data_IF_166385439573
#
_entry.id   IF_166385439573
#
_cell.length_a   1.000
_cell.length_b   1.000
_cell.length_c   1.000
_cell.angle_alpha   90.00
_cell.angle_beta   90.00
_cell.angle_gamma   90.00
#
_symmetry.space_group_name_H-M   'P 1'
#
loop_
_entity.id
_entity.type
_entity.pdbx_description
1 polymer ?
#
# COMPACT_ATOMS: atom_id res chain seq x y z
N UNK A 1 20.03 58.44 -37.05
CA UNK A 1 19.71 56.94 -37.76
C UNK A 1 20.67 56.00 -36.26
N UNK A 2 20.41 56.10 -35.07
CA UNK A 2 21.04 55.74 -34.12
C UNK A 2 20.03 55.35 -32.66
N UNK A 3 18.72 55.03 -32.93
CA UNK A 3 18.11 54.47 -31.89
C UNK A 3 17.96 53.30 -32.61
N UNK A 4 17.65 52.58 -33.08
CA UNK A 4 17.43 51.01 -33.60
C UNK A 4 18.34 50.13 -33.28
N UNK A 5 19.48 50.61 -32.94
CA UNK A 5 21.08 49.60 -32.33
C UNK A 5 20.68 49.09 -30.93
N UNK A 6 19.87 50.14 -29.82
CA UNK A 6 19.80 49.88 -28.42
C UNK A 6 18.64 49.41 -28.41
N UNK A 7 17.77 49.49 -29.22
CA UNK A 7 16.15 48.28 -28.69
C UNK A 7 16.28 46.59 -29.21
N UNK A 8 17.36 46.59 -30.34
CA UNK A 8 18.13 45.07 -30.35
C UNK A 8 19.08 44.69 -29.03
N UNK A 9 19.42 45.37 -28.22
CA UNK A 9 20.58 44.91 -27.11
C UNK A 9 19.31 44.49 -26.09
N UNK A 10 18.28 44.98 -26.02
CA UNK A 10 17.76 44.93 -24.87
C UNK A 10 16.18 43.73 -25.21
N UNK A 11 15.90 43.33 -26.42
CA UNK A 11 14.89 42.26 -26.54
C UNK A 11 16.03 40.71 -26.80
N UNK A 12 17.15 41.09 -27.17
CA UNK A 12 18.34 39.91 -26.91
C UNK A 12 18.49 39.78 -25.08
N UNK A 13 18.48 40.49 -24.77
CA UNK A 13 18.70 40.53 -23.01
C UNK A 13 17.16 39.64 -22.23
N UNK A 14 16.04 39.61 -22.91
CA UNK A 14 14.61 39.40 -22.51
C UNK A 14 14.50 37.92 -23.36
N UNK A 15 15.12 37.78 -23.98
CA UNK A 15 14.99 36.74 -24.59
C UNK A 15 16.29 35.82 -23.70
N UNK A 16 17.15 35.72 -23.51
CA UNK A 16 17.65 35.21 -22.54
C UNK A 16 17.29 34.76 -21.45
N UNK A 17 16.97 36.12 -20.90
CA UNK A 17 15.89 35.52 -19.35
C UNK A 17 14.80 34.96 -19.40
N UNK A 18 14.19 34.90 -20.71
CA UNK A 18 13.47 34.08 -20.42
C UNK A 18 13.58 32.31 -20.71
N UNK A 19 14.98 32.26 -20.94
CA UNK A 19 15.51 30.65 -21.25
C UNK A 19 15.82 30.39 -19.95
N UNK A 20 15.81 30.76 -19.19
CA UNK A 20 16.49 30.52 -17.85
C UNK A 20 15.18 30.34 -16.80
N UNK A 21 13.94 30.49 -17.29
CA UNK A 21 13.05 30.42 -16.31
C UNK A 21 12.64 29.09 -16.84
N UNK A 22 12.42 28.16 -17.67
CA UNK A 22 12.32 27.11 -18.48
C UNK A 22 12.34 25.48 -17.87
N UNK A 23 13.82 25.75 -16.93
CA UNK A 23 14.05 24.20 -16.06
C UNK A 23 13.67 24.22 -14.37
N UNK A 24 12.07 25.01 -14.18
CA UNK A 24 11.98 24.42 -13.27
C UNK A 24 11.56 23.17 -13.46
N UNK A 25 12.25 22.21 -13.44
CA UNK A 25 11.69 20.76 -13.13
C UNK A 25 10.65 20.60 -11.80
N UNK A 26 9.62 20.49 -12.07
CA UNK A 26 8.88 19.36 -10.96
C UNK A 26 10.05 18.78 -10.63
N UNK A 27 10.78 18.52 -9.58
CA UNK A 27 11.36 17.67 -8.27
C UNK A 27 9.71 16.68 -8.14
N UNK A 28 9.47 15.82 -9.49
CA UNK A 28 9.05 14.97 -8.92
C UNK A 28 9.70 13.90 -8.13
N UNK A 29 9.17 13.62 -6.51
CA UNK A 29 9.63 13.22 -5.55
C UNK A 29 9.27 12.08 -5.84
N UNK A 30 10.89 11.47 -5.47
CA UNK A 30 11.00 10.08 -5.49
C UNK A 30 10.06 9.50 -5.27
N UNK A 31 9.01 8.12 -5.84
CA UNK A 31 7.89 7.50 -5.10
C UNK A 31 8.66 6.99 -3.36
N UNK A 32 8.10 7.85 -2.38
CA UNK A 32 8.30 7.42 -1.42
C UNK A 32 8.15 5.43 -1.20
N UNK A 33 9.40 4.97 -0.69
CA UNK A 33 8.72 3.37 -0.87
C UNK A 33 8.66 3.85 0.58
N UNK A 34 7.37 3.62 0.74
CA UNK A 34 6.69 3.22 2.39
C UNK A 34 7.69 1.87 2.56
N UNK A 35 8.16 1.80 3.68
CA UNK A 35 8.94 0.66 4.44
C UNK A 35 8.10 0.18 5.32
N UNK A 36 7.68 -1.37 5.48
CA UNK A 36 7.29 -1.94 5.65
C UNK A 36 7.70 -1.82 7.09
N UNK A 37 6.73 -0.90 8.70
CA UNK A 37 7.05 -0.96 9.67
C UNK A 37 7.59 -2.65 10.13
N UNK A 38 8.55 -2.46 11.31
CA UNK A 38 8.27 -3.77 12.10
C UNK A 38 7.09 -4.33 12.61
N UNK A 39 6.39 -3.41 13.06
CA UNK A 39 5.13 -3.92 13.67
C UNK A 39 3.97 -4.43 12.72
N UNK A 40 4.05 -3.44 11.43
CA UNK A 40 3.16 -4.20 10.09
C UNK A 40 3.94 -5.78 9.68
N UNK A 41 4.65 -5.93 9.82
CA UNK A 41 5.71 -7.23 9.42
C UNK A 41 5.15 -8.48 10.61
N UNK A 42 5.19 -7.62 11.95
CA UNK A 42 4.17 -9.21 12.69
C UNK A 42 2.88 -9.24 12.30
N UNK A 43 1.96 -8.52 12.04
CA UNK A 43 0.41 -8.25 11.75
C UNK A 43 0.80 -8.85 10.55
N UNK A 44 1.31 -8.65 9.60
CA UNK A 44 1.45 -9.89 8.01
C UNK A 44 2.25 -10.90 8.19
N UNK A 45 2.95 -11.47 9.09
CA UNK A 45 3.37 -12.36 9.28
C UNK A 45 2.57 -13.90 10.01
N UNK A 46 2.07 -14.90 9.22
CA UNK A 46 1.19 -15.68 10.00
C UNK A 46 1.73 -16.13 11.24
N UNK A 47 0.73 -16.21 12.03
CA UNK A 47 1.21 -16.84 13.39
C UNK A 47 1.40 -18.31 13.55
N UNK A 48 2.35 -18.43 13.68
CA UNK A 48 2.77 -19.97 13.72
C UNK A 48 1.77 -20.67 15.20
N UNK A 49 0.35 -20.82 15.03
CA UNK A 49 -0.57 -21.94 15.66
C UNK A 49 0.19 -23.49 14.91
N UNK A 50 1.06 -24.29 15.75
CA UNK A 50 0.55 -25.44 15.36
C UNK A 50 -0.02 -26.11 16.25
N UNK A 51 -1.01 -26.48 15.69
CA UNK A 51 -2.06 -27.34 16.37
C UNK A 51 -1.67 -29.08 16.61
N UNK A 52 -1.07 -29.28 15.57
CA UNK A 52 -0.16 -30.48 15.30
C UNK A 52 1.29 -30.38 15.72
N UNK A 53 2.35 -30.81 15.99
CA UNK A 53 3.24 -31.08 16.86
C UNK A 53 4.57 -31.45 15.36
N UNK A 54 5.69 -30.81 15.32
CA UNK A 54 6.41 -31.25 14.69
C UNK A 54 7.07 -32.66 15.01
N UNK A 55 6.61 -33.48 15.82
CA UNK A 55 7.23 -34.67 16.87
C UNK A 55 6.43 -35.77 16.74
N UNK A 56 4.74 -35.49 16.13
CA UNK A 56 3.89 -35.77 15.76
C UNK A 56 3.86 -36.27 14.51
N UNK A 57 4.31 -35.21 13.39
CA UNK A 57 4.55 -35.60 12.08
C UNK A 57 5.71 -36.56 12.11
N UNK A 58 6.63 -36.29 12.82
CA UNK A 58 7.76 -37.54 12.62
C UNK A 58 7.14 -38.88 13.39
N UNK A 59 6.69 -39.09 13.96
CA UNK A 59 5.46 -40.26 14.39
C UNK A 59 4.60 -40.85 13.51
N UNK A 60 3.91 -39.61 12.78
CA UNK A 60 3.54 -40.11 11.51
C UNK A 60 4.17 -41.14 10.67
N UNK A 61 4.99 -40.24 10.21
CA UNK A 61 5.90 -41.21 8.82
C UNK A 61 6.95 -42.03 9.32
N UNK A 62 7.35 -42.53 10.73
CA UNK A 62 7.58 -43.62 11.28
C UNK A 62 6.78 -44.68 11.32
N UNK A 63 5.37 -44.40 11.40
CA UNK A 63 4.41 -45.08 11.54
C UNK A 63 4.23 -45.50 10.22
N UNK A 64 4.77 -44.93 9.38
CA UNK A 64 4.41 -45.22 7.71
C UNK A 64 2.92 -44.85 6.98
N UNK A 65 2.73 -43.81 7.75
CA UNK A 65 1.51 -43.13 7.28
C UNK A 65 1.97 -42.53 5.73
N UNK A 66 0.85 -42.63 5.03
CA UNK A 66 1.26 -41.96 3.76
C UNK A 66 1.51 -40.55 3.86
N UNK A 67 2.33 -39.74 2.79
CA UNK A 67 2.63 -38.37 2.32
C UNK A 67 0.96 -37.73 2.53
N UNK A 68 0.54 -38.41 1.50
CA UNK A 68 -1.17 -37.54 1.67
C UNK A 68 -2.16 -37.53 2.87
N UNK A 69 -2.30 -38.59 3.74
CA UNK A 69 -2.75 -38.48 4.86
C UNK A 69 -1.98 -38.01 5.92
N UNK A 70 -1.06 -37.38 6.47
CA UNK A 70 -0.51 -36.43 6.98
C UNK A 70 -0.46 -35.00 6.63
N UNK A 71 -0.57 -34.76 5.17
CA UNK A 71 -0.53 -33.53 4.79
C UNK A 71 -2.33 -32.67 4.95
N UNK A 72 -2.99 -33.94 4.81
CA UNK A 72 -4.59 -34.13 5.20
C UNK A 72 -4.72 -33.34 6.23
N UNK A 73 -4.22 -34.34 7.29
CA UNK A 73 -3.86 -34.10 8.98
C UNK A 73 -3.46 -32.49 9.17
N UNK A 74 -2.60 -32.54 8.43
CA UNK A 74 -2.00 -30.63 8.52
C UNK A 74 -3.06 -29.83 7.80
N UNK A 75 -3.82 -29.50 6.96
CA UNK A 75 -4.74 -29.14 6.52
C UNK A 75 -6.14 -29.02 7.58
N UNK A 76 -6.56 -30.00 7.86
CA UNK A 76 -7.65 -30.18 8.89
C UNK A 76 -7.68 -29.60 10.31
N UNK A 77 -5.81 -29.37 10.96
CA UNK A 77 -5.50 -29.00 11.93
C UNK A 77 -5.06 -27.50 11.55
N UNK A 78 -5.37 -27.12 10.26
CA UNK A 78 -5.02 -25.69 10.01
C UNK A 78 -3.45 -25.03 10.39
N UNK A 79 -2.54 -26.08 10.94
CA UNK A 79 -1.37 -25.89 11.52
C UNK A 79 -0.26 -25.53 10.20
N UNK A 80 0.14 -24.19 10.71
CA UNK A 80 1.23 -23.72 9.65
C UNK A 80 2.91 -23.60 10.48
N UNK A 81 4.51 -23.62 9.37
CA UNK A 81 5.29 -24.38 10.02
C UNK A 81 5.94 -23.14 9.64
N UNK A 82 6.78 -22.54 10.24
CA UNK A 82 8.17 -21.68 9.67
C UNK A 82 9.50 -22.56 9.82
N UNK A 83 9.76 -23.56 8.58
CA UNK A 83 10.73 -24.21 8.98
C UNK A 83 12.11 -23.39 8.52
N UNK A 84 12.93 -23.69 9.22
CA UNK A 84 14.35 -23.50 8.93
C UNK A 84 14.89 -24.53 8.14
N UNK A 85 15.77 -24.21 7.30
CA UNK A 85 16.31 -24.97 6.44
C UNK A 85 17.28 -26.37 7.10
N UNK A 86 17.88 -26.30 8.27
CA UNK A 86 18.27 -26.89 9.36
C UNK A 86 17.07 -27.55 9.84
N UNK A 87 16.08 -27.59 10.05
CA UNK A 87 15.07 -28.24 10.88
C UNK A 87 14.38 -29.23 9.26
N UNK A 88 14.56 -28.67 8.14
CA UNK A 88 13.85 -29.59 7.02
C UNK A 88 14.59 -30.62 6.79
N UNK A 89 16.28 -30.51 6.98
CA UNK A 89 17.44 -31.50 6.64
C UNK A 89 17.13 -32.84 8.04
N UNK A 90 17.00 -32.03 9.35
CA UNK A 90 16.51 -32.89 10.25
C UNK A 90 15.69 -33.40 10.13
N UNK A 91 14.46 -33.04 9.48
CA UNK A 91 13.00 -33.90 9.46
C UNK A 91 13.20 -35.01 8.09
N UNK A 92 13.40 -34.84 7.26
CA UNK A 92 13.89 -35.65 6.24
C UNK A 92 14.81 -37.12 6.76
N UNK A 93 15.88 -36.42 7.53
CA UNK A 93 16.62 -37.59 8.26
C UNK A 93 16.16 -38.27 9.32
N UNK A 94 15.07 -37.50 9.99
CA UNK A 94 14.09 -38.88 10.74
C UNK A 94 12.80 -39.73 10.21
N UNK A 95 12.94 -39.51 8.77
CA UNK A 95 12.24 -39.85 7.40
C UNK A 95 10.57 -39.42 7.80
N UNK A 96 10.47 -38.25 7.14
CA UNK A 96 9.44 -37.15 7.18
C UNK A 96 9.55 -37.38 4.95
N UNK A 97 8.35 -37.26 4.97
CA UNK A 97 8.52 -37.03 3.26
C UNK A 97 9.06 -36.53 3.03
N UNK A 98 9.12 -36.14 2.10
CA UNK A 98 9.68 -34.67 1.08
C UNK A 98 8.62 -34.02 0.46
N UNK A 99 7.59 -34.86 -0.07
CA UNK A 99 6.25 -34.49 0.18
C UNK A 99 5.24 -33.48 1.04
N UNK A 100 5.54 -33.95 2.39
CA UNK A 100 5.33 -33.34 3.30
C UNK A 100 6.18 -31.80 3.64
N UNK A 101 7.19 -31.90 3.18
CA UNK A 101 8.25 -31.08 3.55
C UNK A 101 7.92 -29.66 2.83
N UNK A 102 8.05 -30.28 1.51
CA UNK A 102 7.37 -29.01 0.13
C UNK A 102 5.94 -28.58 0.82
N UNK A 103 5.01 -29.97 0.84
CA UNK A 103 3.78 -28.84 1.55
C UNK A 103 3.60 -28.03 2.19
N UNK A 104 4.45 -28.28 3.61
CA UNK A 104 4.30 -27.02 4.57
C UNK A 104 5.41 -25.98 4.30
N UNK A 105 6.59 -26.02 3.42
CA UNK A 105 6.68 -24.67 2.65
C UNK A 105 6.32 -24.12 1.99
N UNK A 106 5.30 -24.67 1.08
CA UNK A 106 4.59 -23.89 0.29
C UNK A 106 3.18 -23.14 1.03
N UNK A 107 2.92 -24.08 2.23
CA UNK A 107 1.30 -23.27 2.86
C UNK A 107 1.70 -22.36 3.39
N UNK A 108 2.97 -22.25 3.78
CA UNK A 108 3.82 -21.10 4.48
C UNK A 108 4.20 -19.73 3.54
N UNK A 109 4.17 -20.20 2.86
CA UNK A 109 4.79 -19.36 2.10
C UNK A 109 3.57 -18.54 1.29
N UNK A 110 2.39 -19.91 1.05
CA UNK A 110 1.06 -18.98 0.55
C UNK A 110 0.81 -18.11 1.40
N UNK A 111 0.35 -18.53 2.72
CA UNK A 111 0.36 -17.71 3.94
C UNK A 111 0.75 -16.14 3.90
N UNK A 112 1.81 -16.00 3.46
CA UNK A 112 3.05 -14.61 3.65
C UNK A 112 2.23 -14.13 2.76
N UNK A 113 2.06 -14.48 1.43
CA UNK A 113 1.13 -14.05 0.28
C UNK A 113 0.60 -13.32 0.45
N UNK A 114 -0.44 -14.28 1.02
CA UNK A 114 -1.97 -14.17 1.17
C UNK A 114 -2.22 -12.73 2.33
N UNK A 115 -1.23 -12.65 3.58
CA UNK A 115 -1.20 -11.27 4.27
C UNK A 115 -0.86 -10.40 3.75
N UNK A 116 -0.17 -10.46 2.85
CA UNK A 116 0.68 -9.20 1.87
C UNK A 116 -0.38 -8.74 1.46
N UNK A 117 -0.96 -9.39 0.10
CA UNK A 117 -2.69 -9.13 -0.36
C UNK A 117 -3.25 -8.45 0.61
N UNK A 118 -3.91 -8.91 1.36
CA UNK A 118 -4.80 -8.21 2.50
C UNK A 118 -4.31 -6.80 3.01
N UNK A 119 -3.09 -6.73 3.04
CA UNK A 119 -2.75 -5.38 3.56
C UNK A 119 -2.92 -4.67 2.59
N UNK A 120 -2.16 -4.94 1.21
CA UNK A 120 -2.11 -4.00 0.24
C UNK A 120 -3.86 -3.83 -0.29
N UNK A 121 -4.42 -4.75 0.08
CA UNK A 121 -6.19 -4.24 -0.42
C UNK A 121 -6.57 -3.12 0.59
N UNK A 122 -6.14 -3.20 1.63
CA UNK A 122 -6.66 -2.26 2.87
C UNK A 122 -6.50 -1.20 3.08
N UNK A 123 -4.47 -1.09 2.25
CA UNK A 123 -4.25 0.49 2.03
C UNK A 123 -4.96 1.03 1.03
N UNK A 124 -5.26 0.14 -0.07
CA UNK A 124 -5.96 0.85 -1.15
C UNK A 124 -6.97 1.32 -1.31
N UNK A 125 -8.15 0.53 -0.09
CA UNK A 125 -9.81 0.97 0.29
C UNK A 125 -9.32 2.25 1.08
N UNK A 126 -8.23 2.50 1.91
CA UNK A 126 -8.08 3.68 3.00
C UNK A 126 -7.69 4.81 1.59
N UNK A 127 -7.13 4.58 0.84
CA UNK A 127 -6.30 5.57 -0.39
C UNK A 127 -7.76 6.07 -0.61
N UNK A 128 -8.79 5.17 -1.10
CA UNK A 128 -10.07 5.62 -1.97
C UNK A 128 -10.95 6.24 -1.30
N UNK A 129 -11.26 5.35 0.24
CA UNK A 129 -11.95 6.54 1.42
C UNK A 129 -11.47 7.80 1.44
N UNK A 130 -10.34 8.56 1.65
CA UNK A 130 -9.58 9.59 1.59
C UNK A 130 -9.65 10.15 0.96
N UNK A 131 -9.72 9.61 -0.69
CA UNK A 131 -10.12 10.32 -1.80
C UNK A 131 -11.39 10.74 -2.52
N UNK A 132 -12.28 9.74 -1.64
CA UNK A 132 -13.84 10.02 -1.50
C UNK A 132 -14.00 11.46 -0.31
N UNK A 133 -13.51 11.21 0.68
CA UNK A 133 -13.28 12.08 1.78
C UNK A 133 -13.78 13.57 0.88
N UNK A 134 -12.38 13.70 0.23
CA UNK A 134 -11.69 15.35 -0.04
C UNK A 134 -12.24 15.58 -1.90
N UNK A 135 -12.83 14.87 -2.06
CA UNK A 135 -13.93 14.78 -3.10
C UNK A 135 -14.91 15.76 -2.82
N UNK A 136 -15.88 15.15 -1.36
CA UNK A 136 -16.83 15.81 -0.75
C UNK A 136 -16.39 16.91 -0.37
N UNK A 137 -15.44 17.23 0.24
CA UNK A 137 -15.14 18.63 0.91
C UNK A 137 -15.32 19.13 -0.38
N UNK A 138 -14.43 18.86 -1.11
CA UNK A 138 -14.42 20.41 -2.52
C UNK A 138 -15.74 20.34 -2.73
N UNK A 139 -16.78 19.13 -2.82
CA UNK A 139 -17.83 19.65 -3.78
C UNK A 139 -18.80 20.39 -2.43
N UNK A 140 -18.73 20.14 -1.37
CA UNK A 140 -19.17 21.26 -0.36
C UNK A 140 -18.63 22.80 0.00
N UNK A 141 -17.18 22.98 -0.54
CA UNK A 141 -16.65 24.30 -0.89
C UNK A 141 -16.94 24.75 -1.93
N UNK A 142 -17.63 24.65 -3.17
CA UNK A 142 -17.63 25.11 -4.26
C UNK A 142 -18.81 26.08 -4.24
N UNK A 143 -18.63 27.36 -4.26
CA UNK A 143 -19.56 28.35 -4.44
C UNK A 143 -20.72 27.99 -5.45
N UNK A 144 -22.15 27.65 -4.43
CA UNK A 144 -23.24 27.71 -5.56
C UNK A 144 -23.16 28.55 -6.80
N UNK A 145 -23.24 28.16 -8.19
CA UNK A 145 -23.21 28.90 -9.58
C UNK A 145 -24.72 28.74 -9.80
N UNK A 146 -25.29 29.96 -9.59
CA UNK A 146 -26.45 29.94 -10.09
C UNK A 146 -26.59 30.43 -11.46
N UNK A 147 -26.85 29.21 -12.40
CA UNK A 147 -27.09 29.00 -13.54
C UNK A 147 -27.64 30.40 -14.32
N UNK A 148 -28.75 30.86 -13.84
CA UNK A 148 -29.42 31.96 -14.49
C UNK A 148 -28.82 33.58 -14.08
N UNK A 149 -27.96 33.41 -13.32
CA UNK A 149 -27.07 34.78 -13.20
C UNK A 149 -25.67 35.15 -13.12
N UNK A 150 -25.47 33.82 -13.99
CA UNK A 150 -23.31 33.83 -14.22
C UNK A 150 -23.12 34.93 -13.15
N UNK A 151 -23.44 34.84 -12.11
CA UNK A 151 -22.73 35.14 -10.88
C UNK A 151 -22.43 33.98 -9.91
N UNK A 152 -20.82 34.16 -9.12
CA UNK A 152 -21.00 33.13 -7.67
C UNK A 152 -21.61 34.10 -6.48
N UNK A 153 -22.91 33.40 -5.76
CA UNK A 153 -22.99 34.18 -4.78
C UNK A 153 -22.22 33.70 -4.02
N UNK A 154 -21.80 35.18 -3.04
CA UNK A 154 -20.71 34.78 -1.71
C UNK A 154 -21.79 34.02 -1.07
N UNK A 155 -21.62 33.06 -0.24
CA UNK A 155 -22.22 32.44 0.43
C UNK A 155 -22.11 32.84 1.99
N UNK A 156 -22.58 34.06 2.43
CA UNK A 156 -23.00 34.97 3.78
C UNK A 156 -23.47 33.82 4.74
N UNK A 157 -22.56 33.38 5.41
CA UNK A 157 -22.98 32.58 6.64
C UNK A 157 -23.78 33.39 7.35
N UNK A 158 -24.36 32.84 8.36
CA UNK A 158 -25.53 33.23 9.03
C UNK A 158 -25.15 34.74 10.07
N UNK A 159 -23.98 35.42 9.85
CA UNK A 159 -23.37 35.86 10.99
C UNK A 159 -23.44 37.80 11.08
N UNK A 160 -23.77 38.27 10.01
CA UNK A 160 -24.10 39.10 9.51
C UNK A 160 -25.25 40.07 9.60
N UNK A 161 -25.82 39.86 10.86
CA UNK A 161 -27.28 40.31 11.50
C UNK A 161 -26.78 42.42 11.74
N UNK A 162 -27.36 43.25 9.90
CA UNK A 162 -26.79 44.25 9.97
C UNK A 162 -27.88 44.76 10.93
N UNK A 163 -27.88 45.03 11.95
CA UNK A 163 -29.02 45.78 12.58
C UNK A 163 -28.88 47.43 12.50
N UNK A 164 -30.02 47.81 11.55
CA UNK A 164 -30.01 49.25 11.13
C UNK A 164 -30.97 49.73 12.30
N UNK A 165 -30.19 50.07 13.47
CA UNK A 165 -31.32 51.20 14.59
C UNK A 165 -31.53 52.49 13.77
N UNK A 166 -32.84 52.46 14.06
CA UNK A 166 -33.04 53.96 13.77
C UNK A 166 -33.66 54.96 15.20
#
# INVERSE_FOLDING_TARGET
>A
MSGVRFLGKYVAWLAALVLVAGCASTLEQPPQIQRISPEELERIMPKQVPNLSLDEIVQFSQAKVSAEQIIQKIKDSQSQYSLTPSQILDLGKKGVDAKVLDYMQASHEQAIRDGFAEELNKREQAKLQEQQKLKREYQLRQPYYDPYWGYPYPYYGPRFRYQFGF
#
